data_IF_501572285850
#
_entry.id   IF_501572285850
#
_cell.length_a   1.000
_cell.length_b   1.000
_cell.length_c   1.000
_cell.angle_alpha   90.00
_cell.angle_beta   90.00
_cell.angle_gamma   90.00
#
_symmetry.space_group_name_H-M   'P 1'
#
loop_
_entity.id
_entity.type
_entity.pdbx_description
1 polymer ?
#
# COMPACT_ATOMS: atom_id res chain seq x y z
N UNK A 1 -3.85 14.40 12.46
CA UNK A 1 -4.46 14.77 11.52
C UNK A 1 -5.33 15.80 11.83
N UNK A 2 -5.10 17.05 11.46
CA UNK A 2 -6.34 17.83 11.93
C UNK A 2 -8.19 17.86 11.06
N UNK A 3 -7.82 17.15 9.91
CA UNK A 3 -8.82 16.69 9.38
C UNK A 3 -9.16 15.68 8.67
N UNK A 4 -10.31 15.10 8.47
CA UNK A 4 -10.28 13.70 7.86
C UNK A 4 -11.20 14.10 6.53
N UNK A 5 -11.17 13.43 5.56
CA UNK A 5 -12.39 13.51 4.08
C UNK A 5 -12.40 12.24 3.64
N UNK A 6 -13.61 12.08 3.97
CA UNK A 6 -14.24 10.67 3.10
C UNK A 6 -14.68 11.03 1.56
N UNK A 7 -14.13 10.15 1.03
CA UNK A 7 -14.08 10.48 -0.84
C UNK A 7 -15.09 8.94 -1.18
N UNK A 8 -16.16 9.53 -1.96
CA UNK A 8 -16.98 8.10 -2.24
C UNK A 8 -16.29 8.22 -3.98
N UNK A 9 -15.94 7.28 -4.17
CA UNK A 9 -15.59 6.99 -5.77
C UNK A 9 -16.45 6.12 -6.76
N UNK A 10 -16.62 6.47 -7.38
CA UNK A 10 -17.86 5.24 -8.49
C UNK A 10 -17.22 4.37 -9.54
N UNK A 11 -16.43 3.27 -8.64
CA UNK A 11 -15.82 2.30 -8.85
C UNK A 11 -16.42 0.95 -7.84
N UNK A 12 -16.36 -0.32 -8.17
CA UNK A 12 -16.66 -1.26 -8.23
C UNK A 12 -15.45 -2.07 -7.68
N UNK A 13 -14.57 -1.47 -8.27
CA UNK A 13 -13.06 -2.39 -8.24
C UNK A 13 -12.29 -1.57 -6.97
N UNK A 14 -12.04 -1.83 -5.67
CA UNK A 14 -10.94 -0.91 -4.93
C UNK A 14 -10.06 -0.44 -5.57
N UNK A 15 -9.33 -0.85 -6.24
CA UNK A 15 -8.12 -0.75 -6.97
C UNK A 15 -7.73 0.36 -7.70
N UNK A 16 -9.26 0.70 -8.16
CA UNK A 16 -9.42 1.58 -9.50
C UNK A 16 -9.76 3.53 -9.02
N UNK A 17 -9.65 3.14 -7.75
CA UNK A 17 -9.51 4.63 -7.07
C UNK A 17 -8.28 5.62 -7.68
N UNK A 18 -6.87 4.97 -7.75
CA UNK A 18 -5.71 5.97 -8.47
C UNK A 18 -6.16 6.49 -9.54
N UNK A 19 -7.52 5.91 -10.55
CA UNK A 19 -7.95 6.99 -11.25
C UNK A 19 -8.80 8.05 -11.74
N UNK A 20 -9.12 8.22 -10.18
CA UNK A 20 -9.55 9.44 -9.56
C UNK A 20 -8.47 10.35 -8.73
N UNK A 21 -7.61 9.85 -7.86
CA UNK A 21 -6.92 10.06 -7.12
C UNK A 21 -5.65 10.43 -7.59
N UNK A 22 -5.30 11.52 -7.71
CA UNK A 22 -3.73 12.08 -8.54
C UNK A 22 -2.71 11.97 -7.89
N UNK A 23 -2.11 10.68 -7.10
CA UNK A 23 -1.11 10.48 -5.97
C UNK A 23 -0.06 9.92 -6.84
N UNK A 24 1.24 10.35 -6.09
CA UNK A 24 2.69 9.95 -6.32
C UNK A 24 3.04 10.52 -7.83
N UNK A 25 4.31 9.77 -8.04
CA UNK A 25 5.48 10.45 -8.76
C UNK A 25 6.06 11.80 -8.80
N UNK A 26 6.41 11.17 -7.58
CA UNK A 26 7.51 12.18 -6.66
C UNK A 26 8.50 11.53 -6.25
N UNK A 27 9.59 11.70 -6.33
CA UNK A 27 11.43 11.06 -6.12
C UNK A 27 10.79 9.20 -6.69
N UNK A 28 11.13 8.84 -5.31
CA UNK A 28 10.86 7.05 -5.46
C UNK A 28 9.41 6.21 -5.53
N UNK A 29 8.64 7.66 -5.11
CA UNK A 29 6.89 7.34 -4.91
C UNK A 29 6.29 6.76 -6.51
N UNK A 30 5.92 5.74 -6.45
CA UNK A 30 5.20 5.43 -7.53
C UNK A 30 4.30 6.29 -8.45
N UNK A 31 3.90 6.18 -9.65
CA UNK A 31 3.04 6.73 -10.79
C UNK A 31 1.33 6.49 -10.27
N UNK A 32 0.45 7.12 -10.65
CA UNK A 32 -0.83 6.78 -10.12
C UNK A 32 -0.79 5.19 -11.20
N UNK A 33 -0.79 5.19 -12.38
CA UNK A 33 -1.02 3.59 -13.03
C UNK A 33 0.05 2.85 -12.28
N UNK A 34 0.93 2.92 -11.65
CA UNK A 34 2.03 2.31 -11.20
C UNK A 34 1.07 1.61 -9.66
N UNK A 35 0.71 2.80 -8.88
CA UNK A 35 -0.02 2.39 -8.27
C UNK A 35 -1.21 1.47 -8.20
N UNK A 36 -1.97 1.81 -9.23
CA UNK A 36 -2.90 1.03 -9.49
C UNK A 36 -2.42 -0.69 -9.87
N UNK A 37 -1.86 -0.95 -10.49
CA UNK A 37 -0.96 -2.27 -11.03
C UNK A 37 -0.78 -2.96 -9.98
N UNK A 38 -0.38 -2.17 -8.70
CA UNK A 38 0.09 -3.04 -7.70
C UNK A 38 -1.15 -3.11 -6.43
N UNK A 39 -2.23 -2.19 -6.80
CA UNK A 39 -3.24 -2.24 -5.82
C UNK A 39 -4.14 -3.56 -6.47
N UNK A 40 -4.27 -3.26 -8.06
CA UNK A 40 -4.37 -4.92 -8.61
C UNK A 40 -4.17 -5.61 -8.04
N UNK A 41 -3.08 -6.50 -8.51
CA UNK A 41 -2.55 -7.66 -7.91
C UNK A 41 -2.55 -7.48 -6.51
N UNK A 42 -2.12 -6.77 -5.36
CA UNK A 42 -2.76 -7.52 -3.80
C UNK A 42 -4.16 -7.52 -3.77
N UNK A 43 -5.07 -6.55 -4.16
CA UNK A 43 -6.04 -7.09 -4.07
C UNK A 43 -6.91 -8.36 -4.60
N UNK A 44 -6.09 -8.69 -5.81
CA UNK A 44 -6.63 -10.31 -6.74
C UNK A 44 -5.44 -11.66 -5.36
N UNK A 45 -4.53 -10.90 -5.22
CA UNK A 45 -3.57 -11.64 -4.62
C UNK A 45 -4.19 -12.07 -2.86
N UNK A 46 -4.33 -11.20 -2.21
CA UNK A 46 -4.93 -10.74 -0.87
C UNK A 46 -5.49 -10.24 -0.23
N UNK A 47 -6.84 -9.99 -1.09
CA UNK A 47 -7.88 -8.91 -0.83
C UNK A 47 -7.34 -7.66 0.00
N UNK A 48 -6.26 -7.35 -0.45
CA UNK A 48 -5.64 -5.97 0.08
C UNK A 48 -6.77 -4.92 -0.58
N UNK A 49 -6.78 -3.45 0.17
CA UNK A 49 -7.50 -2.27 -0.63
C UNK A 49 -6.63 -1.29 -0.25
N UNK A 50 -6.67 -0.21 -0.90
CA UNK A 50 -6.21 0.79 -0.26
C UNK A 50 -7.42 2.02 0.80
N UNK A 51 -7.17 2.34 1.47
CA UNK A 51 -8.19 2.98 2.08
C UNK A 51 -7.99 4.59 2.85
N UNK A 52 -6.80 4.77 2.80
CA UNK A 52 -6.33 5.83 3.38
C UNK A 52 -5.35 6.63 2.76
N UNK A 53 -5.60 7.59 2.13
CA UNK A 53 -4.12 8.24 1.25
C UNK A 53 -3.68 10.11 1.92
N UNK A 54 -2.95 10.21 2.73
CA UNK A 54 -2.59 11.23 2.94
C UNK A 54 -1.34 11.94 2.24
N UNK A 55 -0.81 12.94 2.56
CA UNK A 55 0.12 13.60 1.72
C UNK A 55 1.38 13.10 1.56
N UNK A 56 1.94 12.04 2.17
CA UNK A 56 3.43 11.13 1.59
C UNK A 56 2.97 9.99 2.23
N UNK A 57 1.83 9.16 2.51
CA UNK A 57 1.77 7.88 2.96
C UNK A 57 0.17 7.31 2.23
N UNK A 58 0.62 6.10 2.05
CA UNK A 58 -0.89 4.40 1.74
C UNK A 58 -0.96 4.08 2.56
N UNK A 59 -2.01 3.87 3.24
CA UNK A 59 -2.64 2.63 3.76
C UNK A 59 -3.44 1.56 3.35
N UNK A 60 -3.15 0.92 3.39
CA UNK A 60 -3.65 -0.86 2.72
C UNK A 60 -4.96 -1.81 4.17
N UNK A 61 -6.07 -2.12 4.01
CA UNK A 61 -7.09 -3.23 4.69
C UNK A 61 -7.18 -4.14 3.66
N UNK A 62 -6.53 -5.59 4.49
CA UNK A 62 -6.84 -6.58 4.12
C UNK A 62 -7.71 -7.39 5.32
N UNK A 63 -8.78 -8.36 4.29
CA UNK A 63 -9.71 -9.13 5.11
C UNK A 63 -8.66 -10.13 6.47
N UNK A 64 -7.73 -10.49 6.20
CA UNK A 64 -6.96 -11.43 7.15
C UNK A 64 -5.58 -11.47 6.68
N UNK A 65 -4.48 -11.40 7.65
CA UNK A 65 -3.02 -11.85 7.23
C UNK A 65 -2.48 -12.26 6.13
N UNK A 66 -1.20 -11.93 5.89
CA UNK A 66 -0.89 -12.80 4.89
C UNK A 66 -0.46 -14.21 5.02
N UNK A 67 -0.17 -15.23 4.03
CA UNK A 67 -0.12 -16.48 4.72
C UNK A 67 1.51 -16.43 4.35
N UNK A 68 2.03 -15.99 3.33
CA UNK A 68 4.21 -15.80 3.21
C UNK A 68 4.65 -14.89 3.61
N UNK A 69 4.53 -13.91 4.88
CA UNK A 69 5.12 -12.24 5.33
C UNK A 69 6.43 -12.20 4.09
N UNK A 70 7.26 -13.16 4.52
CA UNK A 70 8.40 -13.13 3.49
C UNK A 70 8.22 -12.65 1.95
N UNK A 71 7.56 -13.59 1.47
CA UNK A 71 7.38 -12.97 -0.01
C UNK A 71 6.83 -11.88 -0.17
N UNK A 72 5.66 -11.68 0.72
CA UNK A 72 4.93 -10.74 1.09
C UNK A 72 5.98 -8.69 0.75
N UNK A 73 6.93 -9.17 2.24
CA UNK A 73 7.93 -8.15 2.45
C UNK A 73 8.95 -7.87 1.02
N UNK A 74 9.40 -8.74 0.51
CA UNK A 74 9.90 -8.41 -0.98
C UNK A 74 9.18 -7.64 -1.99
N UNK A 75 7.79 -7.91 -2.10
CA UNK A 75 7.13 -7.01 -2.41
C UNK A 75 6.57 -5.70 -2.17
N UNK A 76 6.27 -5.73 -1.04
CA UNK A 76 6.88 -4.63 -0.43
C UNK A 76 7.88 -3.94 -0.36
N UNK A 77 9.29 -4.08 -0.70
CA UNK A 77 10.11 -3.48 -0.72
C UNK A 77 10.00 -2.74 -2.39
N UNK A 78 9.71 -3.79 -3.27
CA UNK A 78 9.80 -3.60 -4.12
C UNK A 78 9.27 -2.25 -4.92
N UNK A 79 7.76 -2.14 -3.91
CA UNK A 79 6.77 -0.78 -4.39
C UNK A 79 7.13 -0.10 -3.56
N UNK A 80 7.52 0.03 -2.72
CA UNK A 80 8.09 1.07 -1.49
C UNK A 80 9.70 1.21 -1.08
N UNK A 81 10.54 1.11 -1.56
CA UNK A 81 12.10 1.56 -1.50
C UNK A 81 12.53 2.53 0.09
N UNK A 82 11.49 2.90 0.34
CA UNK A 82 11.52 3.77 1.25
C UNK A 82 11.33 3.48 2.78
N UNK A 83 10.67 1.88 2.64
CA UNK A 83 10.90 0.99 3.46
C UNK A 83 12.10 0.82 4.80
N UNK A 84 12.93 0.49 3.38
CA UNK A 84 14.45 0.51 4.23
C UNK A 84 14.93 1.27 5.54
N UNK A 85 14.54 2.02 5.25
CA UNK A 85 14.56 3.08 6.44
C UNK A 85 14.07 3.28 7.83
N UNK A 86 12.90 2.04 8.04
CA UNK A 86 12.60 2.01 8.83
C UNK A 86 12.44 0.56 9.64
N UNK A 87 13.36 -0.34 8.48
CA UNK A 87 13.69 -2.11 8.49
C UNK A 87 14.73 -2.38 7.75
N UNK A 88 15.82 -3.21 8.78
CA UNK A 88 17.12 -3.59 8.56
C UNK A 88 16.98 -4.43 7.44
N UNK A 89 16.01 -5.01 7.14
CA UNK A 89 15.88 -6.47 6.02
C UNK A 89 14.60 -7.00 5.80
N UNK A 90 14.31 -7.79 4.55
CA UNK A 90 12.72 -7.94 4.81
C UNK A 90 12.37 -9.02 5.98
N UNK A 91 13.30 -9.72 6.51
CA UNK A 91 12.84 -10.19 7.56
C UNK A 91 11.99 -9.46 8.40
N UNK A 92 12.94 -8.51 8.70
CA UNK A 92 12.00 -7.69 9.78
C UNK A 92 10.72 -6.76 9.37
N UNK A 93 10.77 -6.63 8.23
CA UNK A 93 9.43 -6.04 7.30
C UNK A 93 7.71 -7.54 7.32
N UNK A 94 8.81 -8.72 6.65
CA UNK A 94 7.97 -9.92 7.25
C UNK A 94 7.54 -10.02 8.78
N UNK A 95 8.40 -10.14 9.75
CA UNK A 95 7.91 -10.28 11.07
C UNK A 95 6.70 -8.80 11.41
N UNK A 96 7.33 -7.89 10.88
CA UNK A 96 6.40 -6.65 11.77
C UNK A 96 4.53 -6.71 10.58
N UNK A 97 4.31 -7.15 9.56
CA UNK A 97 3.23 -7.85 9.12
C UNK A 97 2.52 -9.16 9.11
N UNK A 98 3.35 -10.04 9.86
CA UNK A 98 3.05 -11.37 9.89
C UNK A 98 1.32 -11.55 10.61
N UNK A 99 0.73 -10.39 11.50
CA UNK A 99 -0.23 -10.66 12.36
C UNK A 99 -1.27 -9.49 12.27
N UNK A 100 -0.72 -8.48 11.13
CA UNK A 100 -1.58 -7.58 10.53
C UNK A 100 -2.31 -7.32 9.44
N UNK A 101 -3.24 -6.71 9.62
CA UNK A 101 -4.46 -6.35 8.59
C UNK A 101 -4.58 -5.33 8.11
N UNK A 102 -3.57 -4.13 8.49
CA UNK A 102 -3.33 -3.25 7.85
C UNK A 102 -1.71 -3.13 7.45
N UNK A 103 -1.60 -2.16 6.06
CA UNK A 103 -0.03 -1.60 6.06
C UNK A 103 0.16 -0.14 5.30
N UNK A 104 1.22 0.11 6.10
CA UNK A 104 1.29 1.55 6.06
C UNK A 104 2.70 1.44 5.17
N UNK A 105 2.64 2.87 3.83
CA UNK A 105 3.39 2.65 3.14
C UNK A 105 3.81 4.31 3.10
N UNK A 106 5.01 4.88 2.84
CA UNK A 106 5.16 6.36 3.49
C UNK A 106 6.55 6.36 1.83
N UNK A 107 6.80 7.68 1.51
CA UNK A 107 7.84 7.72 0.33
C UNK A 107 8.24 9.52 0.87
N UNK A 108 9.54 9.65 0.27
CA UNK A 108 10.28 10.92 0.90
C UNK A 108 9.85 11.64 -0.14
#
# INVERSE_FOLDING_TARGET
FDNIVMVKVPVTEPWKIWAYIPYGNWNACPTPEEHMAVSKYWYETYGAIPVAISFACVDYLLPRPVDDPKKTAIEMYAYCGDLEQGYDNFASIGESIKDRRTWNFWWD
#
